data_IF_396384077135
#
_entry.id   IF_396384077135
#
_cell.length_a   1.000
_cell.length_b   1.000
_cell.length_c   1.000
_cell.angle_alpha   90.00
_cell.angle_beta   90.00
_cell.angle_gamma   90.00
#
_symmetry.space_group_name_H-M   'P 1'
#
loop_
_entity.id
_entity.type
_entity.pdbx_description
1 polymer ?
#
# COMPACT_ATOMS: atom_id res chain seq x y z
N UNK A 1 -28.30 2.71 14.92
CA UNK A 1 -27.25 2.50 13.49
C UNK A 1 -26.71 1.05 13.44
N UNK A 2 -26.74 -0.08 12.54
CA UNK A 2 -26.16 -0.95 12.42
C UNK A 2 -24.31 -0.35 12.64
N UNK A 3 -23.23 -1.06 13.10
CA UNK A 3 -22.06 -1.15 13.22
C UNK A 3 -21.58 -1.34 11.59
N UNK A 4 -20.80 -0.38 11.27
CA UNK A 4 -19.61 -0.56 10.38
C UNK A 4 -18.85 -1.80 10.54
N UNK A 5 -17.97 -2.11 11.58
CA UNK A 5 -17.39 -3.59 11.60
C UNK A 5 -18.66 -4.52 11.45
N UNK A 6 -19.85 -4.71 11.97
CA UNK A 6 -20.25 -5.49 11.89
C UNK A 6 -21.30 -6.00 10.45
N UNK A 7 -21.38 -4.86 9.60
CA UNK A 7 -21.70 -5.01 8.04
C UNK A 7 -20.43 -5.47 7.16
N UNK A 8 -19.49 -5.18 7.69
CA UNK A 8 -18.18 -5.21 7.22
C UNK A 8 -18.08 -6.99 7.39
N UNK A 9 -17.86 -7.59 8.18
CA UNK A 9 -17.65 -8.78 8.80
C UNK A 9 -18.89 -9.66 8.05
N UNK A 10 -19.81 -8.99 7.53
CA UNK A 10 -21.24 -9.83 6.99
C UNK A 10 -21.31 -10.06 5.08
N UNK A 11 -19.59 -9.45 5.32
CA UNK A 11 -20.01 -8.83 3.48
C UNK A 11 -20.14 -8.18 2.56
N UNK A 12 -20.29 -6.89 3.20
CA UNK A 12 -20.61 -5.34 2.56
C UNK A 12 -19.22 -4.70 2.63
N UNK A 13 -18.38 -4.97 1.92
CA UNK A 13 -17.32 -4.37 2.14
C UNK A 13 -17.22 -2.73 2.08
N UNK A 14 -17.54 -3.03 0.60
CA UNK A 14 -18.11 -1.96 -0.62
C UNK A 14 -19.31 -0.66 -0.46
N UNK A 15 -20.01 -1.04 0.63
CA UNK A 15 -20.98 -0.25 1.09
C UNK A 15 -20.22 0.65 2.30
N UNK A 16 -19.87 -0.18 2.95
CA UNK A 16 -19.21 -0.01 4.28
C UNK A 16 -17.83 1.36 3.94
N UNK A 17 -16.97 1.20 3.35
CA UNK A 17 -16.10 2.21 2.40
C UNK A 17 -16.44 2.89 2.25
N UNK A 18 -17.45 3.41 1.29
CA UNK A 18 -18.63 4.21 0.77
C UNK A 18 -18.95 5.36 2.50
N UNK A 19 -19.55 4.44 3.10
CA UNK A 19 -20.29 5.20 4.29
C UNK A 19 -19.01 5.54 4.82
N UNK A 20 -17.98 4.82 5.22
CA UNK A 20 -17.23 5.56 6.40
C UNK A 20 -16.49 6.75 5.72
N UNK A 21 -16.08 6.64 4.19
CA UNK A 21 -15.20 7.84 3.98
C UNK A 21 -16.33 8.68 3.63
N UNK A 22 -17.48 8.66 3.26
CA UNK A 22 -18.82 9.89 3.51
C UNK A 22 -18.57 10.60 4.79
N UNK A 23 -18.51 9.87 5.86
CA UNK A 23 -18.22 11.11 7.07
C UNK A 23 -17.08 11.90 7.12
N UNK A 24 -15.80 11.41 6.15
CA UNK A 24 -14.59 12.49 6.74
C UNK A 24 -14.06 12.16 8.19
N UNK A 25 -13.61 13.40 8.18
CA UNK A 25 -13.17 13.93 9.41
C UNK A 25 -13.94 13.73 10.78
N UNK A 26 -15.37 13.39 10.50
CA UNK A 26 -16.58 13.18 11.74
C UNK A 26 -16.00 11.70 11.92
N UNK A 27 -14.94 10.60 11.49
CA UNK A 27 -15.19 9.03 11.67
C UNK A 27 -13.60 9.36 12.81
N UNK A 28 -13.39 10.36 13.18
CA UNK A 28 -12.29 10.64 14.71
C UNK A 28 -13.09 10.42 15.48
N UNK A 29 -14.63 10.92 15.49
CA UNK A 29 -15.27 11.56 16.53
C UNK A 29 -16.51 10.25 17.22
N UNK A 30 -16.75 10.55 18.44
CA UNK A 30 -17.45 9.60 19.18
C UNK A 30 -19.16 9.77 18.47
N UNK A 31 -19.59 8.98 17.92
CA UNK A 31 -19.67 7.31 18.25
C UNK A 31 -18.70 6.47 17.04
N UNK A 32 -18.30 6.77 16.12
CA UNK A 32 -17.53 6.51 14.95
C UNK A 32 -16.11 5.86 14.95
N UNK A 33 -15.49 6.60 15.61
CA UNK A 33 -13.87 6.21 16.56
C UNK A 33 -14.06 4.71 15.90
N UNK A 34 -14.10 4.09 17.25
CA UNK A 34 -13.90 2.71 17.64
C UNK A 34 -14.21 1.36 16.83
N UNK A 35 -15.32 1.72 15.94
CA UNK A 35 -16.18 1.04 15.25
C UNK A 35 -15.16 0.90 13.54
N UNK A 36 -15.00 2.10 13.66
CA UNK A 36 -14.27 2.73 12.31
C UNK A 36 -12.41 1.78 12.33
N UNK A 37 -12.27 1.87 12.91
CA UNK A 37 -10.82 1.79 14.11
C UNK A 37 -11.19 -0.26 13.59
N UNK A 38 -11.86 -0.76 14.36
CA UNK A 38 -12.11 -2.03 13.80
C UNK A 38 -12.27 -2.71 12.46
N UNK A 39 -12.73 -2.24 11.70
CA UNK A 39 -12.89 -2.37 10.34
C UNK A 39 -11.69 -1.98 9.62
N UNK A 40 -10.92 -1.15 9.89
CA UNK A 40 -9.07 -0.65 9.57
C UNK A 40 -8.79 -1.81 9.94
N UNK A 41 -8.50 -2.45 11.26
CA UNK A 41 -8.38 -4.05 11.84
C UNK A 41 -8.42 -5.05 10.66
N UNK A 42 -10.00 -5.19 10.79
CA UNK A 42 -10.17 -6.53 9.88
C UNK A 42 -9.47 -6.40 8.27
N UNK A 43 -9.74 -5.46 7.78
CA UNK A 43 -9.23 -4.75 6.61
C UNK A 43 -7.36 -5.11 6.64
N UNK A 44 -6.88 -4.67 7.60
CA UNK A 44 -5.31 -5.10 7.82
C UNK A 44 -4.94 -6.68 7.51
N UNK A 45 -5.94 -7.31 8.42
CA UNK A 45 -5.83 -8.86 8.64
C UNK A 45 -6.12 -9.53 7.53
N UNK A 46 -7.23 -9.19 6.67
CA UNK A 46 -7.28 -9.70 5.20
C UNK A 46 -5.91 -8.85 4.68
N UNK A 47 -5.79 -7.91 4.13
CA UNK A 47 -4.78 -7.27 3.24
C UNK A 47 -3.56 -8.56 3.51
N UNK A 48 -3.05 -8.40 4.67
CA UNK A 48 -2.38 -9.57 5.25
C UNK A 48 -2.05 -11.00 4.60
N UNK A 49 -3.13 -11.74 4.86
CA UNK A 49 -3.72 -13.00 4.35
C UNK A 49 -3.55 -13.25 2.68
N UNK A 50 -4.06 -11.89 2.24
CA UNK A 50 -3.97 -11.51 1.01
C UNK A 50 -2.50 -11.71 0.31
N UNK A 51 -1.24 -10.82 1.10
CA UNK A 51 0.20 -10.71 0.72
C UNK A 51 0.79 -11.92 0.94
N UNK A 52 0.58 -12.89 2.35
CA UNK A 52 1.30 -14.23 2.73
C UNK A 52 0.71 -14.85 1.09
N UNK A 53 -0.65 -15.14 0.81
CA UNK A 53 -1.05 -16.05 -0.11
C UNK A 53 -0.29 -15.46 -1.18
N UNK A 54 -0.27 -14.47 -1.90
CA UNK A 54 0.34 -14.23 -3.02
C UNK A 54 1.50 -14.55 -3.12
N UNK A 55 2.73 -14.11 -2.05
CA UNK A 55 3.98 -14.30 -1.75
C UNK A 55 4.18 -15.96 -1.58
N UNK A 56 4.04 -16.82 -1.39
CA UNK A 56 3.26 -18.13 -1.47
C UNK A 56 3.62 -18.97 -2.60
N UNK A 57 2.33 -18.13 -3.27
CA UNK A 57 2.29 -18.94 -5.13
C UNK A 57 3.21 -18.38 -5.81
N UNK A 58 3.92 -16.86 -5.69
CA UNK A 58 5.16 -16.38 -6.63
C UNK A 58 5.74 -17.44 -6.35
N UNK A 59 6.11 -17.60 -5.08
CA UNK A 59 7.36 -18.36 -4.80
C UNK A 59 7.36 -19.80 -5.54
N UNK A 60 6.16 -20.62 -5.11
CA UNK A 60 6.08 -21.91 -5.79
C UNK A 60 6.48 -21.42 -7.04
N UNK A 61 5.83 -20.68 -7.79
CA UNK A 61 6.65 -20.74 -8.80
C UNK A 61 7.42 -20.31 -9.74
N UNK A 62 8.53 -19.43 -8.54
CA UNK A 62 10.07 -19.10 -9.06
C UNK A 62 10.54 -17.64 -9.20
N UNK A 63 9.03 -17.45 -8.22
CA UNK A 63 9.28 -15.48 -8.47
C UNK A 63 10.43 -15.33 -7.44
N UNK A 64 10.99 -14.20 -7.74
CA UNK A 64 12.61 -14.01 -6.80
C UNK A 64 12.26 -12.70 -6.89
N UNK A 65 11.95 -11.90 -5.57
CA UNK A 65 11.91 -10.47 -5.55
C UNK A 65 13.33 -9.62 -5.44
N UNK A 66 13.44 -8.81 -6.10
CA UNK A 66 15.28 -8.58 -6.32
C UNK A 66 14.87 -6.50 -6.15
N UNK A 67 15.66 -6.50 -5.27
CA UNK A 67 16.13 -5.01 -5.15
C UNK A 67 16.44 -4.05 -6.15
N UNK A 68 15.45 -3.05 -6.59
CA UNK A 68 15.67 -2.23 -7.94
C UNK A 68 17.29 -2.06 -7.99
N UNK A 69 18.10 -2.37 -8.29
CA UNK A 69 19.76 -2.32 -8.57
C UNK A 69 20.02 -3.14 -9.65
N UNK A 70 20.96 -2.74 -10.57
CA UNK A 70 21.32 -3.19 -11.98
C UNK A 70 22.40 -4.76 -11.64
N UNK A 71 22.22 -5.50 -10.37
CA UNK A 71 22.54 -6.25 -9.81
C UNK A 71 21.87 -7.43 -9.66
N UNK A 72 20.45 -6.68 -9.54
CA UNK A 72 19.17 -8.11 -9.31
C UNK A 72 19.45 -8.64 -7.77
N UNK A 73 20.05 -7.62 -7.00
CA UNK A 73 20.37 -8.17 -5.65
C UNK A 73 18.74 -8.82 -4.53
N UNK A 74 18.64 -10.12 -4.58
CA UNK A 74 17.51 -10.50 -4.14
C UNK A 74 17.28 -9.98 -2.59
N UNK A 75 16.24 -9.68 -3.07
CA UNK A 75 15.31 -9.90 -1.33
C UNK A 75 14.29 -10.11 -1.23
N UNK A 76 13.85 -9.83 0.34
CA UNK A 76 12.05 -10.75 0.79
C UNK A 76 11.34 -9.54 -0.17
N UNK A 77 10.18 -10.83 -0.91
CA UNK A 77 9.13 -10.13 -1.59
C UNK A 77 7.53 -9.56 -0.08
N UNK A 78 7.97 -9.76 1.26
CA UNK A 78 6.84 -9.20 2.25
C UNK A 78 7.93 -9.68 3.47
N UNK A 79 7.85 -8.39 4.51
CA UNK A 79 8.50 -8.27 5.59
C UNK A 79 7.65 -7.70 6.79
N UNK A 80 7.25 -8.92 7.36
CA UNK A 80 6.00 -8.62 8.42
C UNK A 80 6.62 -7.12 9.62
N UNK A 81 5.50 -6.77 9.77
CA UNK A 81 5.59 -5.94 10.99
C UNK A 81 6.67 -5.81 12.11
N UNK A 82 8.25 -5.09 12.35
CA UNK A 82 8.46 -5.04 12.86
C UNK A 82 8.34 -5.13 14.17
N UNK A 83 9.01 -5.20 15.43
CA UNK A 83 8.42 -4.64 17.07
C UNK A 83 8.46 -3.12 17.18
N UNK A 84 9.11 -2.51 16.24
CA UNK A 84 9.31 -0.82 16.19
C UNK A 84 8.03 -0.41 15.07
N UNK A 85 7.01 -0.90 14.08
CA UNK A 85 5.89 -0.49 13.55
C UNK A 85 4.69 -0.13 14.78
N UNK A 86 4.38 -0.71 15.61
CA UNK A 86 3.36 -0.07 16.44
C UNK A 86 3.94 1.48 16.99
N UNK A 87 5.23 1.62 17.10
CA UNK A 87 6.00 3.18 17.51
C UNK A 87 6.21 4.09 16.36
N UNK A 88 6.19 3.44 15.13
CA UNK A 88 6.16 4.10 13.95
C UNK A 88 4.60 4.99 13.78
N UNK A 89 4.22 3.65 13.56
CA UNK A 89 2.74 4.25 13.33
C UNK A 89 1.87 5.33 14.20
N UNK A 90 2.16 4.99 15.51
CA UNK A 90 1.82 6.02 17.02
C UNK A 90 2.49 7.47 16.46
N UNK A 91 3.76 7.58 16.40
CA UNK A 91 4.41 8.79 15.46
C UNK A 91 4.10 9.53 14.74
N UNK A 92 3.62 8.50 13.52
CA UNK A 92 2.78 9.27 12.42
C UNK A 92 1.59 9.95 12.26
N UNK A 93 0.61 9.06 13.30
CA UNK A 93 -0.76 9.56 13.74
C UNK A 93 -0.53 10.96 14.89
N UNK A 94 0.34 11.12 15.65
CA UNK A 94 0.60 11.96 16.36
C UNK A 94 1.49 13.31 15.39
N UNK A 95 1.99 13.29 14.45
CA UNK A 95 2.84 14.00 13.70
C UNK A 95 2.11 14.45 13.06
N UNK A 96 1.18 13.92 12.38
CA UNK A 96 0.68 14.12 10.99
C UNK A 96 -1.06 13.77 10.75
N UNK A 97 -1.47 14.67 12.15
CA UNK A 97 -2.77 14.30 12.48
C UNK A 97 -3.74 15.38 11.85
N UNK A 98 -5.05 15.20 11.21
CA UNK A 98 -5.63 13.73 11.13
C UNK A 98 -4.67 12.74 10.36
N UNK A 99 -4.52 11.32 10.84
CA UNK A 99 -3.88 10.65 9.78
C UNK A 99 -4.87 9.19 9.33
N UNK A 100 -4.49 8.72 8.41
CA UNK A 100 -5.80 7.67 7.77
C UNK A 100 -5.52 6.46 8.98
N UNK A 101 -6.78 5.74 9.58
CA UNK A 101 -6.73 4.33 10.21
C UNK A 101 -6.11 3.32 9.09
N UNK A 102 -6.17 3.22 8.15
CA UNK A 102 -6.34 1.93 6.96
C UNK A 102 -4.37 2.23 7.16
N UNK A 103 -3.80 2.82 6.71
CA UNK A 103 -2.17 3.60 6.57
C UNK A 103 -1.58 3.08 8.14
N UNK A 104 -2.42 3.31 9.03
CA UNK A 104 -1.70 3.21 10.18
C UNK A 104 -2.02 1.46 11.08
N UNK A 105 -3.63 0.78 10.43
CA UNK A 105 -3.58 -0.58 10.78
C UNK A 105 -2.60 -1.43 9.91
N UNK A 106 -2.37 -0.72 8.94
CA UNK A 106 -1.49 -1.71 7.73
C UNK A 106 0.22 -1.80 8.33
N UNK A 107 0.35 -0.73 8.78
CA UNK A 107 2.01 -0.53 9.55
C UNK A 107 2.06 -1.44 10.27
N UNK A 108 0.97 -1.63 11.14
CA UNK A 108 0.57 -2.29 12.61
C UNK A 108 0.98 -4.05 12.80
N UNK A 109 -0.12 -3.99 10.90
CA UNK A 109 -0.39 -5.95 11.34
C UNK A 109 0.09 -6.24 9.90
N UNK A 110 0.49 -5.51 8.75
CA UNK A 110 0.45 -6.45 7.36
C UNK A 110 2.01 -6.28 6.92
N UNK A 111 3.05 -5.05 7.30
CA UNK A 111 4.03 -4.62 7.23
C UNK A 111 4.54 -4.64 5.68
N UNK A 112 6.03 -4.92 5.39
CA UNK A 112 6.51 -4.57 4.28
C UNK A 112 6.13 -5.46 2.67
N UNK A 113 5.80 -4.58 1.81
CA UNK A 113 5.45 -5.72 0.53
C UNK A 113 6.44 -5.28 -0.45
N UNK A 114 7.17 -6.12 -1.80
CA UNK A 114 7.90 -5.52 -2.38
C UNK A 114 7.42 -7.07 -3.65
N UNK A 115 6.76 -6.67 -4.60
CA UNK A 115 6.56 -7.38 -5.77
C UNK A 115 7.82 -7.19 -7.28
N UNK A 116 8.69 -6.18 -7.12
CA UNK A 116 9.75 -6.39 -7.90
C UNK A 116 10.34 -7.10 -7.74
N UNK A 117 10.89 -7.67 -9.28
CA UNK A 117 11.50 -9.16 -9.32
C UNK A 117 11.11 -9.95 -10.78
N UNK A 118 12.21 -10.74 -10.85
CA UNK A 118 11.25 -11.88 -11.87
C UNK A 118 10.44 -13.22 -11.71
N UNK A 119 9.95 -13.18 -12.33
CA UNK A 119 8.85 -14.71 -12.70
C UNK A 119 9.81 -15.24 -14.06
N UNK A 120 10.35 -16.78 -13.53
CA UNK A 120 10.77 -17.18 -14.55
C UNK A 120 9.86 -17.44 -15.86
N UNK A 121 8.35 -17.40 -15.81
CA UNK A 121 7.49 -17.66 -16.91
C UNK A 121 7.21 -16.15 -17.38
N UNK A 122 7.42 -14.91 -17.04
CA UNK A 122 7.21 -13.56 -17.12
C UNK A 122 8.09 -12.82 -16.73
N UNK A 123 9.71 -13.12 -17.50
CA UNK A 123 10.54 -12.17 -17.09
C UNK A 123 10.17 -10.71 -16.76
N UNK A 124 9.53 -9.65 -17.96
CA UNK A 124 8.96 -8.73 -17.99
C UNK A 124 8.01 -8.41 -16.76
N UNK A 125 7.91 -9.16 -15.90
CA UNK A 125 7.05 -9.37 -14.89
C UNK A 125 6.87 -7.72 -14.00
N UNK A 126 8.27 -7.43 -13.95
CA UNK A 126 8.24 -5.78 -13.46
C UNK A 126 7.78 -4.68 -13.92
N UNK A 127 7.58 -4.55 -15.37
CA UNK A 127 6.88 -3.87 -16.12
C UNK A 127 5.43 -3.88 -16.29
N UNK A 128 4.91 -4.59 -15.08
CA UNK A 128 3.32 -5.04 -14.90
C UNK A 128 2.59 -4.49 -13.67
N UNK A 129 3.59 -2.89 -12.95
CA UNK A 129 3.28 -2.46 -12.02
C UNK A 129 3.16 -3.40 -10.76
N UNK A 130 4.19 -4.12 -10.37
CA UNK A 130 3.80 -4.90 -9.74
C UNK A 130 3.46 -3.98 -7.63
N UNK A 131 2.82 -4.75 -7.08
CA UNK A 131 3.11 -4.22 -5.99
C UNK A 131 3.61 -3.72 -4.97
N UNK A 132 3.80 -2.70 -4.68
CA UNK A 132 5.23 -2.41 -3.57
C UNK A 132 3.95 -1.18 -1.88
N UNK A 133 4.63 -1.26 -1.13
CA UNK A 133 3.88 -1.66 0.22
C UNK A 133 5.26 -1.26 1.33
N UNK A 134 6.21 -0.58 1.48
CA UNK A 134 7.25 -0.28 2.17
C UNK A 134 7.00 1.04 2.94
N UNK A 135 6.31 0.94 3.99
CA UNK A 135 6.09 2.35 4.85
C UNK A 135 7.36 1.99 6.43
N UNK A 136 7.28 0.82 6.98
CA UNK A 136 8.65 0.52 7.77
C UNK A 136 10.15 0.78 7.09
N UNK A 137 9.70 -0.03 6.41
CA UNK A 137 11.19 -0.28 5.99
C UNK A 137 12.13 -1.17 6.78
N UNK A 138 11.52 -2.24 7.37
CA UNK A 138 11.92 -2.96 8.47
C UNK A 138 12.90 -3.38 8.30
N UNK A 139 13.58 -3.79 7.35
CA UNK A 139 14.86 -4.42 6.81
C UNK A 139 16.21 -3.74 6.60
N UNK A 140 15.51 -2.34 6.50
CA UNK A 140 16.56 -1.36 6.61
C UNK A 140 16.96 -0.55 7.79
N UNK A 141 16.28 -0.96 9.10
CA UNK A 141 16.86 -0.19 10.17
C UNK A 141 15.55 0.70 10.90
N UNK A 142 14.31 0.85 9.99
CA UNK A 142 12.89 1.41 9.95
C UNK A 142 12.85 2.94 9.28
N UNK A 143 11.71 3.56 8.86
CA UNK A 143 12.16 4.76 7.96
C UNK A 143 11.38 5.89 8.71
N UNK A 144 11.58 5.48 9.98
CA UNK A 144 11.11 7.09 10.66
C UNK A 144 11.96 8.25 10.75
N UNK A 145 13.28 7.98 10.84
CA UNK A 145 14.40 9.22 10.51
C UNK A 145 14.43 9.38 9.26
N UNK A 146 14.41 8.90 8.45
CA UNK A 146 14.05 9.23 6.47
C UNK A 146 12.40 10.50 6.68
N UNK A 147 11.42 9.92 7.51
CA UNK A 147 9.88 10.63 6.67
C UNK A 147 10.41 11.66 8.19
N UNK A 148 10.97 12.15 9.11
CA UNK A 148 11.56 12.99 9.99
C UNK A 148 12.50 14.18 9.30
N UNK A 149 13.20 13.74 8.14
CA UNK A 149 14.46 14.65 7.08
C UNK A 149 13.23 15.77 5.90
N UNK A 150 12.56 13.97 5.21
CA UNK A 150 11.73 14.45 4.54
C UNK A 150 10.50 15.72 4.96
N UNK A 151 10.29 15.55 5.65
CA UNK A 151 9.10 16.17 6.20
C UNK A 151 9.59 17.95 6.74
N UNK A 152 10.85 17.94 7.03
CA UNK A 152 11.62 19.26 7.59
C UNK A 152 12.19 19.93 6.17
N UNK A 153 12.13 18.88 5.32
CA UNK A 153 12.63 19.60 3.75
C UNK A 153 11.12 19.79 2.95
N UNK A 154 10.36 18.86 3.23
CA UNK A 154 8.93 19.62 2.71
C UNK A 154 8.63 21.32 3.39
N UNK A 155 8.86 21.63 5.02
CA UNK A 155 8.24 22.18 5.68
C UNK A 155 8.83 23.50 5.13
N UNK A 156 10.20 23.14 4.25
CA UNK A 156 10.85 24.68 3.95
C UNK A 156 10.83 24.77 2.68
N UNK A 157 10.06 24.26 1.64
CA UNK A 157 9.55 24.26 0.36
C UNK A 157 8.17 25.05 0.41
N UNK A 158 8.47 26.13 0.51
CA UNK A 158 7.96 27.15 0.80
C UNK A 158 6.69 27.59 -0.95
N UNK A 159 7.30 26.95 -2.21
CA UNK A 159 6.74 26.47 -3.76
C UNK A 159 6.04 25.56 -3.62
N UNK A 160 6.12 24.45 -3.11
CA UNK A 160 5.55 23.12 -3.02
C UNK A 160 4.53 23.39 -1.76
N UNK A 161 4.35 24.20 -0.75
CA UNK A 161 3.18 24.47 -0.13
C UNK A 161 2.67 25.13 -0.42
N UNK A 162 2.85 26.90 -0.83
CA UNK A 162 1.90 27.72 -1.68
C UNK A 162 0.98 26.91 -2.84
N UNK A 163 1.70 25.99 -3.76
CA UNK A 163 0.91 25.31 -4.67
C UNK A 163 -0.44 24.28 -4.22
N UNK A 164 0.01 24.51 -3.10
CA UNK A 164 -1.30 23.48 -2.35
C UNK A 164 -0.69 21.69 -2.10
N UNK A 165 0.22 21.44 -2.30
CA UNK A 165 0.63 19.83 -2.24
C UNK A 165 0.88 19.13 -1.07
N UNK A 166 0.05 18.39 -0.44
CA UNK A 166 0.05 17.86 0.74
C UNK A 166 1.97 17.09 1.08
N UNK A 167 2.08 16.84 1.98
CA UNK A 167 2.99 15.86 2.39
C UNK A 167 3.09 14.70 1.99
N UNK A 168 3.62 13.44 1.93
CA UNK A 168 3.00 12.09 1.34
C UNK A 168 4.08 11.14 1.71
N UNK A 169 3.50 9.79 2.29
CA UNK A 169 4.32 8.86 2.49
C UNK A 169 4.43 8.04 1.67
N UNK A 170 5.49 7.37 1.27
CA UNK A 170 5.75 6.65 0.35
C UNK A 170 5.01 5.75 0.41
N UNK A 171 4.36 4.96 -0.88
CA UNK A 171 3.39 4.16 -1.07
C UNK A 171 4.11 3.14 -2.01
N UNK A 172 4.60 3.86 -3.46
CA UNK A 172 5.13 2.99 -4.07
C UNK A 172 5.99 3.81 -5.08
N UNK A 173 7.10 3.21 -5.35
CA UNK A 173 7.87 3.88 -6.36
C UNK A 173 7.11 3.95 -7.64
N UNK A 174 7.30 5.22 -8.87
CA UNK A 174 6.05 4.91 -10.05
C UNK A 174 6.73 4.05 -10.10
N UNK A 175 5.93 3.59 -12.09
CA UNK A 175 5.75 2.23 -12.58
C UNK A 175 7.27 2.30 -13.67
N UNK A 176 7.83 3.31 -14.17
CA UNK A 176 8.89 3.68 -14.13
C UNK A 176 9.79 3.55 -13.17
N UNK A 177 9.89 3.90 -11.99
CA UNK A 177 11.14 3.67 -11.33
C UNK A 177 11.26 1.99 -11.14
N UNK A 178 10.09 1.65 -10.93
CA UNK A 178 9.99 -0.11 -10.46
C UNK A 178 10.52 -0.84 -11.35
N UNK A 179 10.65 -0.25 -12.50
CA UNK A 179 11.35 -0.87 -14.10
C UNK A 179 12.90 -0.35 -13.80
N UNK A 180 12.95 0.27 -12.72
CA UNK A 180 14.82 0.87 -13.08
C UNK A 180 14.82 1.73 -14.11
N UNK A 181 13.82 2.49 -15.01
CA UNK A 181 13.72 3.52 -15.71
C UNK A 181 13.53 4.80 -14.99
N UNK A 182 13.81 5.93 -15.27
CA UNK A 182 13.76 7.54 -14.91
C UNK A 182 12.43 7.69 -15.38
N UNK A 183 11.84 7.46 -13.89
CA UNK A 183 10.15 7.84 -13.77
C UNK A 183 9.76 9.75 -13.25
N UNK A 184 9.06 9.79 -13.18
CA UNK A 184 8.33 10.92 -12.12
C UNK A 184 7.78 10.55 -10.29
N UNK A 185 7.65 11.17 -10.52
CA UNK A 185 8.05 11.08 -8.48
C UNK A 185 7.36 10.35 -7.91
N UNK A 186 7.77 9.17 -6.96
CA UNK A 186 6.75 8.21 -6.26
C UNK A 186 5.33 8.50 -5.95
N UNK A 187 4.58 7.68 -5.81
CA UNK A 187 3.10 7.74 -5.82
C UNK A 187 2.69 7.83 -4.22
N UNK A 188 2.66 8.85 -3.40
CA UNK A 188 2.65 8.51 -2.10
C UNK A 188 1.15 9.12 -1.65
N UNK A 189 1.17 8.77 -0.77
CA UNK A 189 -0.36 8.34 0.30
C UNK A 189 -0.02 10.06 1.11
N UNK A 190 -1.25 10.78 0.40
CA UNK A 190 -1.32 12.48 0.71
C UNK A 190 -2.03 12.43 2.45
N UNK A 191 -0.65 12.82 3.57
CA UNK A 191 -0.91 13.52 4.68
C UNK A 191 -0.86 14.73 5.37
N UNK A 192 -1.67 15.35 6.19
CA UNK A 192 -2.51 14.98 7.15
C UNK A 192 -3.90 14.57 5.94
N UNK A 193 -4.21 13.17 6.45
CA UNK A 193 -5.28 12.31 5.81
C UNK A 193 -6.80 13.27 6.04
N UNK A 194 -7.72 12.46 5.06
CA UNK A 194 -9.17 13.03 5.16
C UNK A 194 -10.06 12.38 5.80
N UNK A 195 -9.86 11.08 6.47
CA UNK A 195 -10.65 10.36 7.27
C UNK A 195 -9.88 9.04 7.36
N UNK A 196 -10.73 7.91 7.51
CA UNK A 196 -10.72 6.10 7.27
C UNK A 196 -9.68 6.01 6.77
N UNK A 197 -9.38 6.75 5.23
CA UNK A 197 -9.06 5.90 4.15
C UNK A 197 -7.71 6.90 3.76
N UNK A 198 -6.56 6.75 3.24
CA UNK A 198 -5.42 7.52 2.80
C UNK A 198 -6.26 7.48 1.46
N UNK A 199 -5.29 8.83 0.58
CA UNK A 199 -5.54 8.95 -0.93
C UNK A 199 -4.14 8.32 -1.59
N UNK A 200 -3.59 7.85 -2.65
CA UNK A 200 -2.61 7.32 -3.36
C UNK A 200 -2.64 8.15 -4.31
N UNK A 201 -1.53 9.30 -4.13
CA UNK A 201 -1.99 10.12 -5.46
C UNK A 201 -3.16 10.86 -5.53
N UNK A 202 -4.08 11.81 -6.17
CA UNK A 202 -4.69 12.77 -6.46
C UNK A 202 -6.30 12.66 -6.40
N UNK A 203 -6.10 11.01 -6.78
CA UNK A 203 -7.97 10.69 -6.72
C UNK A 203 -8.45 8.92 -6.13
N UNK A 204 -7.16 7.62 -5.68
CA UNK A 204 -7.41 6.73 -5.66
C UNK A 204 -7.15 6.73 -4.30
N UNK A 205 -8.04 5.80 -3.34
CA UNK A 205 -8.32 4.97 -2.15
C UNK A 205 -7.00 4.24 -2.03
N UNK A 206 -6.69 4.54 -1.33
CA UNK A 206 -5.75 3.23 -0.58
C UNK A 206 -6.21 1.51 -0.45
N UNK A 207 -7.37 1.39 0.17
CA UNK A 207 -8.04 0.18 0.00
C UNK A 207 -8.26 -0.30 -1.70
N UNK A 208 -9.02 1.22 -2.44
CA UNK A 208 -9.34 0.48 -4.02
C UNK A 208 -7.86 0.28 -4.41
N UNK A 209 -7.29 0.98 -4.38
CA UNK A 209 -5.88 0.78 -4.76
C UNK A 209 -5.42 -0.78 -4.93
N UNK A 210 -5.28 -0.74 -3.66
CA UNK A 210 -5.15 -2.41 -3.18
C UNK A 210 -5.59 -3.34 -3.38
N UNK A 211 -6.84 -3.57 -3.81
CA UNK A 211 -8.52 -4.16 -3.93
C UNK A 211 -7.99 -4.32 -5.81
N UNK A 212 -7.38 -3.57 -6.55
CA UNK A 212 -7.27 -3.39 -8.02
C UNK A 212 -5.61 -4.54 -8.12
N UNK A 213 -4.89 -4.07 -7.18
CA UNK A 213 -3.99 -4.94 -7.19
C UNK A 213 -3.79 -6.33 -6.77
N UNK A 214 -4.74 -6.19 -5.89
CA UNK A 214 -4.84 -8.07 -5.54
C UNK A 214 -5.39 -8.67 -6.60
N UNK A 215 -6.84 -8.06 -7.15
CA UNK A 215 -7.75 -8.41 -8.04
C UNK A 215 -6.60 -9.25 -9.27
N UNK A 216 -5.87 -8.21 -9.79
CA UNK A 216 -4.64 -8.50 -11.08
C UNK A 216 -3.90 -9.69 -10.32
N UNK A 217 -3.97 -10.10 -9.15
CA UNK A 217 -2.65 -10.80 -8.37
C UNK A 217 -1.21 -10.30 -8.23
N UNK A 218 -1.76 -8.97 -7.80
CA UNK A 218 -0.51 -8.04 -7.71
C UNK A 218 0.45 -7.44 -8.61
N UNK A 219 -0.04 -7.03 -10.00
CA UNK A 219 0.37 -6.82 -11.06
C UNK A 219 -0.44 -6.20 -11.89
N UNK A 220 -1.85 -5.13 -11.68
CA UNK A 220 -2.39 -4.64 -11.84
C UNK A 220 -2.07 -3.97 -13.51
N UNK A 221 -1.06 -3.29 -13.63
CA UNK A 221 -0.63 -2.47 -14.25
C UNK A 221 -0.34 -3.04 -15.83
N UNK A 222 0.01 -2.87 -16.97
CA UNK A 222 1.57 -3.06 -18.07
C UNK A 222 1.59 -1.37 -18.71
N UNK A 223 2.58 -1.75 -18.22
CA UNK A 223 3.72 -0.50 -18.95
C UNK A 223 3.36 -0.34 -20.79
N UNK A 224 3.06 1.02 -21.10
CA UNK A 224 3.15 0.92 -22.44
C UNK A 224 3.74 1.06 -23.34
N UNK A 225 5.22 0.18 -23.04
CA UNK A 225 6.96 0.19 -23.55
C UNK A 225 6.91 -0.58 -24.66
N UNK A 226 7.18 -0.02 -25.40
CA UNK A 226 7.90 -1.18 -26.44
C UNK A 226 8.57 -2.24 -26.01
N UNK A 227 7.64 -3.25 -26.15
CA UNK A 227 8.81 -4.35 -24.96
C UNK A 227 7.99 -5.09 -24.01
N UNK A 228 7.09 -4.65 -23.47
CA UNK A 228 5.91 -5.53 -22.69
C UNK A 228 5.29 -6.82 -23.02
N UNK A 229 5.13 -7.72 -22.25
CA UNK A 229 4.60 -8.76 -22.97
C UNK A 229 3.93 -9.25 -22.15
N UNK A 230 2.44 -9.52 -22.42
CA UNK A 230 1.31 -9.67 -21.46
C UNK A 230 2.06 -11.17 -20.70
N UNK A 231 1.41 -11.66 -19.49
CA UNK A 231 1.64 -12.72 -18.75
C UNK A 231 0.87 -13.90 -19.56
N UNK A 232 1.32 -15.26 -18.83
CA UNK A 232 0.30 -16.06 -19.62
C UNK A 232 -0.51 -16.54 -18.95
N UNK A 233 -1.58 -16.74 -20.05
CA UNK A 233 -3.80 -16.82 -19.70
C UNK A 233 -3.29 -17.01 -18.75
N UNK A 234 -4.28 -16.63 -17.66
CA UNK A 234 -4.61 -17.34 -16.58
C UNK A 234 -3.64 -17.21 -15.20
N UNK A 235 -2.32 -16.46 -15.99
CA UNK A 235 -1.58 -16.56 -14.29
C UNK A 235 -2.47 -15.62 -13.05
N UNK A 236 -2.48 -14.13 -13.52
CA UNK A 236 -2.91 -13.08 -12.64
C UNK A 236 -4.32 -13.79 -11.96
N UNK A 237 -5.13 -14.56 -12.77
CA UNK A 237 -6.39 -14.99 -12.03
C UNK A 237 -6.30 -16.17 -11.23
N UNK A 238 -4.86 -17.03 -11.19
CA UNK A 238 -4.57 -17.88 -10.70
C UNK A 238 -4.25 -17.63 -9.26
N UNK A 239 -3.13 -16.39 -9.49
CA UNK A 239 -2.46 -15.84 -8.60
C UNK A 239 -3.43 -14.88 -7.66
N UNK A 240 -4.54 -14.42 -8.24
CA UNK A 240 -5.80 -13.78 -7.52
C UNK A 240 -6.77 -14.53 -6.69
N UNK A 241 -6.87 -15.73 -6.97
CA UNK A 241 -7.92 -16.94 -6.96
C UNK A 241 -7.97 -16.68 -5.16
N UNK A 242 -9.40 -16.87 -4.93
CA UNK A 242 -9.91 -16.84 -3.62
C UNK A 242 -9.15 -15.85 -2.16
N UNK A 243 -8.00 -14.61 -2.99
CA UNK A 243 -8.18 -13.42 -2.65
C UNK A 243 -9.32 -13.09 -1.49
N UNK A 244 -9.30 -12.55 -0.44
CA UNK A 244 -10.10 -11.52 0.36
C UNK A 244 -10.57 -10.31 -0.67
N UNK A 245 -11.90 -9.72 -0.52
CA UNK A 245 -12.09 -8.29 -1.10
C UNK A 245 -11.73 -7.28 0.32
N UNK A 246 -11.39 -6.81 0.23
CA UNK A 246 -10.81 -5.13 1.56
C UNK A 246 -11.79 -4.64 1.37
#
# INVERSE_FOLDING_TARGET
MVSFHARYMSGEPDDVWRDLRDLGLRVFDTPYREDAEAVAREFAGRARRNVETLVERLHAQGFRAEVNDDEGTPCPAHVPPSPGAPALADWLEETFAPFPMTVSAWIRHVGDVWLVGELPGWPSSVLADPLVVQLECAEQGGSRSYYEAEHEAYLEDTVRQDAGISFQLDYAPDELHKANISGDAPYGIDVPGLGIDGKVGPTIWFVDDLNTAFAAGGFPGALWEEGYQEPPAGLRESLAAGLLRL
#
